data_IF_958627037106
#
_entry.id   IF_958627037106
#
_cell.length_a   1.000
_cell.length_b   1.000
_cell.length_c   1.000
_cell.angle_alpha   90.00
_cell.angle_beta   90.00
_cell.angle_gamma   90.00
#
_symmetry.space_group_name_H-M   'P 1'
#
loop_
_entity.id
_entity.type
_entity.pdbx_description
1 polymer ?
#
# COMPACT_ATOMS: atom_id res chain seq x y z
N UNK A 1 -8.41 -20.78 -26.95
CA UNK A 1 -7.61 -19.53 -27.84
C UNK A 1 -7.62 -18.09 -27.17
N UNK A 2 -8.00 -18.19 -25.90
CA UNK A 2 -8.43 -16.84 -24.71
C UNK A 2 -7.19 -16.50 -24.99
N UNK A 3 -6.24 -17.01 -24.47
CA UNK A 3 -5.11 -16.50 -24.21
C UNK A 3 -4.13 -16.04 -25.09
N UNK A 4 -4.06 -16.06 -26.67
CA UNK A 4 -3.10 -15.48 -27.16
C UNK A 4 -3.33 -14.09 -28.01
N UNK A 5 -5.34 -13.96 -27.73
CA UNK A 5 -5.93 -13.18 -27.74
C UNK A 5 -5.33 -11.75 -26.69
N UNK A 6 -5.29 -11.91 -25.27
CA UNK A 6 -4.83 -11.11 -24.46
C UNK A 6 -3.52 -10.45 -24.64
N UNK A 7 -2.44 -11.62 -24.90
CA UNK A 7 -1.13 -11.31 -25.44
C UNK A 7 -0.82 -10.49 -26.52
N UNK A 8 -1.57 -10.63 -27.93
CA UNK A 8 -1.21 -9.81 -29.12
C UNK A 8 -2.03 -8.37 -28.24
N UNK A 9 -3.40 -8.23 -27.91
CA UNK A 9 -4.17 -6.80 -27.31
C UNK A 9 -2.98 -6.17 -26.46
N UNK A 10 -2.49 -6.73 -25.27
CA UNK A 10 -1.14 -6.05 -25.08
C UNK A 10 0.33 -5.62 -25.34
N UNK A 11 0.64 -6.19 -26.49
CA UNK A 11 1.76 -5.84 -27.19
C UNK A 11 1.55 -4.80 -28.09
N UNK A 12 -0.09 -4.70 -28.72
CA UNK A 12 -0.71 -3.51 -29.63
C UNK A 12 -0.69 -1.71 -28.67
N UNK A 13 -0.48 -2.45 -26.69
CA UNK A 13 -0.72 -0.68 -26.28
C UNK A 13 0.29 0.41 -26.94
N UNK A 14 -0.64 1.20 -27.11
CA UNK A 14 0.56 2.37 -27.48
C UNK A 14 1.11 2.94 -26.32
N UNK A 15 2.51 3.16 -26.50
CA UNK A 15 3.56 4.28 -25.83
C UNK A 15 2.90 5.02 -24.97
N UNK A 16 2.54 5.31 -23.74
CA UNK A 16 2.20 6.35 -23.27
C UNK A 16 3.21 7.01 -22.20
N UNK A 17 3.94 7.80 -22.49
CA UNK A 17 4.63 7.87 -21.30
C UNK A 17 4.17 9.00 -19.76
N UNK A 18 4.47 7.86 -19.07
CA UNK A 18 3.80 8.58 -17.92
C UNK A 18 5.15 9.43 -17.29
N UNK A 19 4.60 10.77 -17.25
CA UNK A 19 5.34 11.71 -16.60
C UNK A 19 6.12 10.99 -15.28
N UNK A 20 7.32 11.48 -14.99
CA UNK A 20 8.54 10.70 -13.81
C UNK A 20 7.93 12.04 -12.69
N UNK A 21 6.70 12.29 -12.51
CA UNK A 21 6.21 13.17 -11.56
C UNK A 21 5.69 12.26 -10.67
N UNK A 22 6.45 11.26 -10.45
CA UNK A 22 6.60 10.28 -8.76
C UNK A 22 7.23 10.82 -7.55
N UNK A 23 7.68 12.02 -7.22
CA UNK A 23 8.27 12.16 -6.33
C UNK A 23 7.46 13.10 -5.26
N UNK A 24 5.83 13.56 -5.42
CA UNK A 24 5.40 13.88 -4.44
C UNK A 24 4.19 13.10 -3.91
N UNK A 25 3.89 12.69 -4.42
CA UNK A 25 3.15 11.52 -3.83
C UNK A 25 3.22 10.42 -2.72
N UNK A 26 4.95 10.36 -3.38
CA UNK A 26 5.31 9.15 -2.64
C UNK A 26 5.89 9.08 -1.46
N UNK A 27 6.54 10.75 -1.20
CA UNK A 27 7.24 11.50 0.06
C UNK A 27 6.45 11.50 1.43
N UNK A 28 5.59 11.67 0.98
CA UNK A 28 3.81 12.00 1.87
C UNK A 28 3.28 11.02 2.54
N UNK A 29 3.60 9.60 2.32
CA UNK A 29 2.94 8.24 2.36
C UNK A 29 3.21 7.87 3.45
N UNK A 30 4.71 8.03 4.27
CA UNK A 30 5.21 7.25 5.17
C UNK A 30 4.81 7.21 6.61
N UNK A 31 3.74 8.52 6.85
CA UNK A 31 3.38 8.55 8.21
C UNK A 31 1.46 8.82 8.33
N UNK A 32 0.83 8.34 6.78
CA UNK A 32 -0.47 8.44 5.89
C UNK A 32 -0.92 7.23 6.43
N UNK A 33 -1.89 6.46 6.60
CA UNK A 33 -2.89 5.38 6.84
C UNK A 33 -2.80 5.01 5.36
N UNK A 34 -2.84 4.00 5.31
CA UNK A 34 -3.12 2.99 3.95
C UNK A 34 -4.26 2.72 3.26
N UNK A 35 -5.24 2.78 4.42
CA UNK A 35 -6.81 3.17 4.22
C UNK A 35 -7.04 4.06 4.69
N UNK A 36 -7.14 4.97 5.05
CA UNK A 36 -8.11 6.52 5.41
C UNK A 36 -6.77 7.38 5.42
N UNK A 37 -6.48 8.09 3.88
CA UNK A 37 -5.18 8.85 3.36
C UNK A 37 -5.29 10.26 3.94
N UNK A 38 -6.92 10.58 5.02
CA UNK A 38 -6.47 11.49 5.68
C UNK A 38 -5.72 11.49 7.27
N UNK A 39 -5.26 10.35 7.60
CA UNK A 39 -5.18 9.80 9.32
C UNK A 39 -3.70 9.77 9.04
N UNK A 40 -3.08 10.00 9.75
CA UNK A 40 -1.67 10.04 10.77
C UNK A 40 -1.81 7.88 10.40
N UNK A 41 -0.37 7.23 10.05
CA UNK A 41 -0.28 5.97 10.06
C UNK A 41 0.77 6.12 11.14
N UNK A 42 0.23 5.85 12.49
CA UNK A 42 0.63 5.18 14.23
C UNK A 42 0.93 4.16 14.17
N UNK A 43 0.55 3.01 13.36
CA UNK A 43 0.81 1.92 13.88
C UNK A 43 1.73 0.66 12.34
N UNK A 44 2.37 0.31 13.10
CA UNK A 44 3.68 -0.71 12.24
C UNK A 44 2.83 -2.48 12.54
N UNK A 45 3.00 -3.18 10.82
CA UNK A 45 2.46 -4.50 11.26
C UNK A 45 4.12 -5.66 11.33
N UNK A 46 4.22 -6.44 11.93
CA UNK A 46 5.34 -7.41 12.11
C UNK A 46 4.86 -8.86 11.54
N UNK A 47 6.02 -9.33 11.03
CA UNK A 47 7.29 -9.04 10.43
C UNK A 47 7.22 -8.05 9.39
N UNK A 48 6.33 -7.77 8.68
CA UNK A 48 6.58 -7.05 7.54
C UNK A 48 7.43 -5.50 7.75
N UNK A 49 6.93 -4.77 8.96
CA UNK A 49 7.51 -3.66 9.28
C UNK A 49 7.21 -2.73 8.98
N UNK A 50 5.82 -2.32 8.35
CA UNK A 50 5.21 -1.59 7.29
C UNK A 50 4.74 -0.85 8.03
N UNK A 51 4.89 1.00 8.17
CA UNK A 51 3.67 1.83 9.29
C UNK A 51 2.90 1.98 8.44
N UNK A 52 1.67 1.05 8.43
CA UNK A 52 0.80 1.40 7.76
C UNK A 52 -0.75 1.60 8.23
N UNK A 53 -1.04 1.74 9.95
CA UNK A 53 -2.66 1.96 9.79
C UNK A 53 -2.50 3.47 10.87
N UNK A 54 -3.74 3.76 10.86
CA UNK A 54 -4.08 4.55 12.05
C UNK A 54 -5.12 3.81 13.12
N UNK A 55 -4.95 4.76 14.58
CA UNK A 55 -5.53 3.73 15.07
C UNK A 55 -6.97 2.81 15.24
N UNK A 56 -8.20 3.56 14.50
CA UNK A 56 -9.42 3.33 13.78
C UNK A 56 -9.07 1.93 13.07
N UNK A 57 -8.44 2.21 11.90
CA UNK A 57 -8.03 0.84 10.89
C UNK A 57 -7.54 -0.04 11.58
N UNK A 58 -6.94 -0.10 12.34
CA UNK A 58 -6.11 -0.90 13.55
C UNK A 58 -7.10 -2.54 13.71
N UNK A 59 -8.30 -1.42 14.30
CA UNK A 59 -9.34 -1.98 15.21
C UNK A 59 -10.28 -2.73 14.18
N UNK A 60 -10.52 -2.33 12.89
CA UNK A 60 -11.49 -2.81 11.77
C UNK A 60 -10.51 -3.26 10.56
N UNK A 61 -9.88 -3.86 11.56
CA UNK A 61 -8.64 -4.70 10.56
C UNK A 61 -9.15 -5.98 10.43
N UNK A 62 -9.44 -6.83 10.21
CA UNK A 62 -10.67 -8.18 10.37
C UNK A 62 -9.47 -9.25 9.64
N UNK A 63 -8.32 -8.89 8.22
CA UNK A 63 -8.00 -10.02 7.77
C UNK A 63 -6.74 -9.14 8.31
N UNK A 64 -5.78 -10.22 8.79
CA UNK A 64 -4.52 -10.23 9.28
C UNK A 64 -3.45 -10.33 8.68
N UNK A 65 -3.46 -9.52 7.40
CA UNK A 65 -2.25 -9.24 6.18
C UNK A 65 -2.44 -7.68 6.15
N UNK A 66 -1.10 -7.00 5.80
CA UNK A 66 -0.26 -6.09 5.80
C UNK A 66 -1.34 -5.24 4.36
N UNK A 67 -2.02 -4.12 4.46
CA UNK A 67 -2.37 -3.39 3.29
C UNK A 67 -1.18 -2.88 2.03
N UNK A 68 -0.39 -3.03 2.43
CA UNK A 68 1.00 -2.15 1.89
C UNK A 68 1.28 -3.22 0.90
N UNK A 69 2.23 -4.62 1.78
CA UNK A 69 2.26 -5.51 0.60
C UNK A 69 1.84 -6.77 0.51
N UNK A 70 0.95 -7.25 1.58
CA UNK A 70 0.16 -8.10 1.27
C UNK A 70 0.53 -9.20 2.57
N UNK A 71 1.66 -9.11 3.00
CA UNK A 71 2.30 -10.63 3.66
C UNK A 71 0.99 -10.45 5.02
N UNK A 72 1.32 -12.07 5.76
CA UNK A 72 -0.02 -11.88 6.84
C UNK A 72 1.37 -11.62 8.20
N UNK A 73 0.58 -10.82 9.22
CA UNK A 73 1.02 -10.38 10.48
C UNK A 73 0.54 -10.55 11.93
N UNK A 74 1.17 -10.73 12.49
CA UNK A 74 0.79 -11.58 14.25
C UNK A 74 0.92 -10.40 14.80
N UNK A 75 1.74 -9.32 15.21
CA UNK A 75 1.87 -8.23 15.94
C UNK A 75 1.70 -6.83 15.20
N UNK A 76 0.87 -6.02 15.79
CA UNK A 76 0.72 -4.71 15.52
C UNK A 76 1.09 -3.56 16.53
N UNK A 77 2.59 -2.70 16.51
CA UNK A 77 3.53 -1.77 17.41
C UNK A 77 2.46 -0.89 16.83
N UNK A 78 2.95 0.41 18.19
CA UNK A 78 2.34 1.45 18.03
C UNK A 78 3.79 2.21 17.94
N UNK A 79 3.78 3.32 16.62
CA UNK A 79 5.12 3.97 17.11
C UNK A 79 5.24 5.75 17.13
N UNK A 80 5.67 5.87 18.24
CA UNK A 80 5.76 7.31 18.61
C UNK A 80 6.89 8.52 18.00
N UNK A 81 6.49 9.28 17.64
CA UNK A 81 7.20 10.51 16.59
C UNK A 81 7.93 11.46 17.83
N UNK A 82 9.42 11.32 17.88
CA UNK A 82 10.13 11.91 18.61
C UNK A 82 9.98 13.77 18.31
#
# INVERSE_FOLDING_TARGET
>A
MIKQERIEQLNNLPFAPVPAILPILYLNSRNVCAIYKSNGSTYALVPCGHRALCKECKELLEQQRCPICSQPFDTILRIWDA
#
